data_IF_441225067452
#
_entry.id   IF_441225067452
#
_cell.length_a   1.000
_cell.length_b   1.000
_cell.length_c   1.000
_cell.angle_alpha   90.00
_cell.angle_beta   90.00
_cell.angle_gamma   90.00
#
_symmetry.space_group_name_H-M   'P 1'
#
loop_
_entity.id
_entity.type
_entity.pdbx_description
1 polymer ?
#
# COMPACT_ATOMS: atom_id res chain seq x y z
N UNK A 1 -4.61 18.71 10.35
CA UNK A 1 -4.12 17.78 9.75
C UNK A 1 -4.84 17.13 9.33
N UNK A 2 -5.58 16.82 8.11
CA UNK A 2 -6.08 15.67 7.48
C UNK A 2 -5.33 14.29 7.35
N UNK A 3 -5.88 13.30 8.18
CA UNK A 3 -5.36 11.92 8.01
C UNK A 3 -7.08 11.12 7.75
N UNK A 4 -6.79 10.37 7.15
CA UNK A 4 -8.16 9.59 6.99
C UNK A 4 -7.28 7.97 7.29
N UNK A 5 -8.24 7.24 8.31
CA UNK A 5 -8.16 5.68 8.18
C UNK A 5 -9.14 5.38 7.60
N UNK A 6 -9.37 4.09 7.69
CA UNK A 6 -10.20 3.12 7.11
C UNK A 6 -10.72 2.39 8.02
N UNK A 7 -12.15 1.95 7.53
CA UNK A 7 -13.13 1.40 9.11
C UNK A 7 -12.42 0.70 10.07
N UNK A 8 -11.48 -0.34 9.30
CA UNK A 8 -10.86 -1.45 10.19
C UNK A 8 -9.48 -0.33 10.73
N UNK A 9 -8.99 0.68 10.37
CA UNK A 9 -7.47 1.23 10.85
C UNK A 9 -6.03 0.87 10.78
N UNK A 10 -6.39 0.06 9.26
CA UNK A 10 -5.62 -1.16 8.88
C UNK A 10 -4.83 -0.12 8.03
N UNK A 11 -5.19 1.04 7.57
CA UNK A 11 -5.06 1.89 6.01
C UNK A 11 -4.55 3.03 6.98
N UNK A 12 -3.90 3.62 7.08
CA UNK A 12 -3.61 5.08 7.15
C UNK A 12 -3.66 6.38 5.92
N UNK A 13 -3.86 7.14 5.59
CA UNK A 13 -3.64 7.66 4.61
C UNK A 13 -2.75 9.48 5.23
N UNK A 14 -2.05 10.20 4.13
CA UNK A 14 -1.53 11.59 4.91
C UNK A 14 -1.00 12.13 3.62
N UNK A 15 -1.29 13.30 2.91
CA UNK A 15 -0.67 14.17 2.47
C UNK A 15 0.89 15.07 2.87
N UNK A 16 0.86 14.09 4.02
CA UNK A 16 2.40 15.14 4.62
C UNK A 16 3.72 13.81 4.59
N UNK A 17 4.48 14.10 4.03
CA UNK A 17 5.81 13.51 3.67
C UNK A 17 6.03 13.19 5.51
N UNK A 18 5.84 12.22 5.69
CA UNK A 18 6.89 11.57 6.92
C UNK A 18 8.26 10.43 6.50
N UNK A 19 9.28 11.62 6.81
CA UNK A 19 10.10 10.90 5.92
C UNK A 19 10.28 9.06 6.19
N UNK A 20 10.56 8.31 5.42
CA UNK A 20 10.65 7.02 5.63
C UNK A 20 12.40 6.93 7.27
N UNK A 21 11.90 6.48 7.52
CA UNK A 21 12.72 6.36 9.11
C UNK A 21 14.53 5.99 8.13
N UNK A 22 14.97 6.08 8.52
CA UNK A 22 16.68 6.36 7.77
C UNK A 22 17.12 4.87 7.66
N UNK A 23 16.41 3.24 7.04
CA UNK A 23 16.47 2.28 7.60
C UNK A 23 16.48 1.74 6.01
N UNK A 24 17.74 0.63 5.62
CA UNK A 24 17.21 -0.39 4.46
C UNK A 24 16.59 -0.99 4.56
N UNK A 25 15.13 -0.81 4.50
CA UNK A 25 13.91 -1.09 3.87
C UNK A 25 13.76 -1.13 2.48
N UNK A 26 13.50 -2.46 2.03
CA UNK A 26 13.52 -1.87 0.13
C UNK A 26 12.08 -1.25 -0.57
N UNK A 27 13.04 0.16 -0.94
CA UNK A 27 11.92 1.37 -1.97
C UNK A 27 11.79 0.55 -3.55
N UNK A 28 10.30 -0.02 -3.82
CA UNK A 28 10.05 -0.25 -5.62
C UNK A 28 9.13 0.62 -5.79
N UNK A 29 9.57 0.95 -7.35
CA UNK A 29 8.63 1.43 -7.86
C UNK A 29 7.74 0.89 -9.19
N UNK A 30 6.30 0.87 -9.01
CA UNK A 30 5.67 -0.28 -9.39
C UNK A 30 4.68 0.25 -10.70
N UNK A 31 5.17 1.26 -11.19
CA UNK A 31 4.50 2.01 -12.23
C UNK A 31 5.16 3.09 -12.66
N UNK A 32 4.31 3.84 -13.45
CA UNK A 32 5.26 5.03 -14.05
C UNK A 32 5.27 6.17 -14.07
N UNK A 33 3.95 6.68 -13.12
CA UNK A 33 3.45 7.71 -12.22
C UNK A 33 3.35 7.69 -10.88
N UNK A 34 4.47 6.66 -10.05
CA UNK A 34 4.45 6.73 -8.43
C UNK A 34 4.46 7.68 -7.83
N UNK A 35 2.90 8.67 -7.40
CA UNK A 35 2.66 9.54 -6.82
C UNK A 35 1.62 9.08 -5.63
N UNK A 36 1.46 7.88 -5.14
CA UNK A 36 1.14 6.95 -4.08
C UNK A 36 2.15 6.20 -3.44
N UNK A 37 2.68 6.67 -2.31
CA UNK A 37 3.81 5.57 -1.71
C UNK A 37 2.82 4.96 -0.63
N UNK A 38 3.24 3.45 -0.90
CA UNK A 38 2.28 2.30 0.41
C UNK A 38 3.50 1.87 0.77
N UNK A 39 3.76 2.23 2.10
CA UNK A 39 4.32 1.64 3.24
C UNK A 39 3.79 0.46 3.54
N UNK A 40 4.23 -1.09 3.52
CA UNK A 40 3.41 -2.21 4.66
C UNK A 40 4.47 -2.28 5.67
N UNK A 41 3.77 -2.64 6.89
CA UNK A 41 4.06 -2.64 8.53
C UNK A 41 3.69 -3.89 9.31
N UNK A 42 4.31 -4.24 10.07
CA UNK A 42 3.92 -5.33 10.92
C UNK A 42 4.36 -5.37 12.25
N UNK A 43 3.38 -5.09 13.25
CA UNK A 43 3.31 -4.91 14.89
C UNK A 43 3.82 -5.93 15.56
N UNK A 44 3.65 -7.04 15.10
CA UNK A 44 3.96 -8.43 15.65
C UNK A 44 5.39 -8.43 16.67
N UNK A 45 6.23 -7.57 15.90
CA UNK A 45 7.91 -7.18 16.80
C UNK A 45 7.42 -5.68 17.87
N UNK A 46 7.75 -6.07 18.76
CA UNK A 46 7.97 -5.12 19.83
C UNK A 46 9.22 -4.52 20.06
N UNK A 47 10.31 -5.02 19.65
CA UNK A 47 12.00 -4.59 19.70
C UNK A 47 12.10 -3.04 19.17
N UNK A 48 11.16 -2.72 18.30
CA UNK A 48 12.09 -1.79 17.01
C UNK A 48 10.28 -0.78 17.19
N UNK A 49 10.70 0.32 16.83
CA UNK A 49 9.51 1.31 16.85
C UNK A 49 9.46 2.32 15.51
N UNK A 50 8.52 2.54 14.72
CA UNK A 50 8.55 3.45 13.13
C UNK A 50 7.31 4.53 13.81
N UNK A 51 7.88 5.46 13.02
CA UNK A 51 6.81 6.75 12.87
C UNK A 51 5.82 6.37 11.35
N UNK A 52 4.51 6.69 12.13
CA UNK A 52 3.25 6.26 10.72
C UNK A 52 3.18 8.12 10.36
N UNK A 53 2.47 7.54 8.97
CA UNK A 53 2.38 9.12 7.90
C UNK A 53 1.13 10.06 8.78
N UNK A 54 0.90 9.76 9.70
CA UNK A 54 0.22 10.14 10.76
C UNK A 54 0.49 10.77 11.61
N UNK A 55 1.98 10.72 12.15
CA UNK A 55 2.76 10.99 12.82
C UNK A 55 2.98 10.38 14.23
N UNK A 56 2.13 9.22 14.59
CA UNK A 56 2.05 8.29 15.37
C UNK A 56 3.11 7.43 15.42
N UNK A 57 4.25 7.16 16.70
CA UNK A 57 4.72 5.98 16.90
C UNK A 57 4.57 4.82 17.28
N UNK A 58 4.48 3.59 16.60
CA UNK A 58 3.93 2.06 16.50
C UNK A 58 5.32 0.99 16.73
N UNK A 59 5.00 0.10 17.54
CA UNK A 59 5.78 -0.53 17.73
C UNK A 59 5.94 -1.37 16.43
N UNK A 60 7.16 -2.07 15.55
CA UNK A 60 6.84 -2.81 15.02
C UNK A 60 7.99 -2.36 13.59
N UNK A 61 7.61 -3.25 12.63
CA UNK A 61 8.92 -3.18 11.66
C UNK A 61 7.98 -2.77 10.46
N UNK A 62 8.68 -1.62 9.56
CA UNK A 62 8.13 -1.49 8.00
C UNK A 62 9.22 -2.46 7.26
N UNK A 63 7.56 -3.23 6.54
CA UNK A 63 8.22 -4.55 5.75
C UNK A 63 9.18 -3.89 4.18
N UNK A 64 8.19 -3.13 3.78
CA UNK A 64 8.48 -2.77 2.96
C UNK A 64 7.79 -1.25 2.42
N UNK A 65 8.49 -0.80 1.16
CA UNK A 65 7.58 0.71 0.56
C UNK A 65 7.32 0.33 -0.84
N UNK A 66 6.17 0.98 -1.82
CA UNK A 66 6.10 0.91 -3.00
C UNK A 66 5.38 2.40 -3.43
N UNK A 67 5.93 2.81 -4.34
CA UNK A 67 5.86 3.90 -4.92
C UNK A 67 4.76 2.90 -6.51
N UNK A 68 2.95 3.53 -6.02
CA UNK A 68 2.23 3.15 -7.20
C UNK A 68 1.45 4.77 -7.71
N UNK A 69 0.85 4.14 -8.87
CA UNK A 69 -0.06 5.12 -9.53
C UNK A 69 -1.27 5.09 -8.26
N UNK A 70 -1.44 6.33 -8.06
CA UNK A 70 -2.86 6.45 -7.37
C UNK A 70 -3.87 6.25 -8.07
N UNK A 71 -4.06 6.83 -9.56
CA UNK A 71 -5.02 6.54 -10.39
C UNK A 71 -5.82 5.09 -11.04
N UNK A 72 -4.51 3.93 -10.35
CA UNK A 72 -4.73 2.79 -10.85
C UNK A 72 -5.39 2.40 -9.60
N UNK A 73 -4.99 2.27 -8.29
CA UNK A 73 -5.40 2.32 -7.48
C UNK A 73 -6.99 2.62 -6.97
N UNK A 74 -7.17 3.74 -7.26
CA UNK A 74 -8.60 4.62 -7.21
C UNK A 74 -9.41 4.09 -7.59
N UNK A 75 -8.96 3.46 -9.24
CA UNK A 75 -9.84 2.82 -10.53
C UNK A 75 -10.08 1.31 -9.69
N UNK A 76 -9.72 0.83 -9.15
CA UNK A 76 -9.86 -0.94 -7.95
C UNK A 76 -10.08 -0.92 -7.43
N UNK A 77 -10.22 -0.08 -6.15
CA UNK A 77 -10.56 0.40 -5.62
C UNK A 77 -11.51 1.54 -4.59
N UNK A 78 -12.91 1.09 -4.36
CA UNK A 78 -13.90 2.13 -4.75
C UNK A 78 -13.32 2.78 -2.87
N UNK A 79 -12.95 1.82 -1.76
CA UNK A 79 -12.88 2.36 -0.59
C UNK A 79 -11.89 3.71 -0.93
N UNK A 80 -10.83 3.35 -1.38
CA UNK A 80 -9.12 4.15 -1.53
C UNK A 80 -9.82 5.61 -2.45
N UNK A 81 -10.61 5.39 -3.26
CA UNK A 81 -11.28 6.47 -3.95
C UNK A 81 -12.07 7.11 -3.45
N UNK A 82 -12.90 6.53 -2.81
CA UNK A 82 -13.34 7.79 -1.77
C UNK A 82 -12.88 8.78 -1.05
N UNK A 83 -11.61 7.80 -0.39
CA UNK A 83 -10.76 8.95 1.21
C UNK A 83 -9.94 9.58 0.04
N UNK A 84 -9.61 9.25 -1.48
CA UNK A 84 -9.26 11.04 -2.21
C UNK A 84 -9.84 11.58 -2.78
N UNK A 85 -11.10 11.24 -2.79
CA UNK A 85 -12.77 12.35 -3.37
C UNK A 85 -12.74 13.08 -1.99
N UNK A 86 -12.77 12.62 -0.51
CA UNK A 86 -13.45 13.33 0.17
C UNK A 86 -11.93 14.33 0.80
N UNK A 87 -11.10 14.29 0.43
CA UNK A 87 -9.99 14.79 0.64
C UNK A 87 -9.37 15.75 -0.29
N UNK A 88 -10.01 15.99 -1.69
CA UNK A 88 -9.78 16.67 -2.59
C UNK A 88 -8.25 16.26 -3.21
N UNK A 89 -7.90 15.13 -2.95
CA UNK A 89 -6.35 14.77 -3.53
C UNK A 89 -6.85 14.35 -4.34
N UNK A 90 -5.97 15.29 -5.89
CA UNK A 90 -5.88 14.63 -7.12
C UNK A 90 -4.63 13.39 -7.43
N UNK A 91 -4.50 12.75 -8.82
CA UNK A 91 -4.15 11.88 -9.18
C UNK A 91 -2.50 11.79 -8.77
N UNK A 92 -1.90 12.88 -9.16
CA UNK A 92 -0.62 13.37 -9.08
C UNK A 92 0.22 13.99 -7.23
N UNK A 93 -1.05 14.49 -7.08
CA UNK A 93 -0.57 14.76 -5.07
C UNK A 93 -0.18 13.62 -4.73
N UNK A 94 0.96 13.99 -4.28
CA UNK A 94 1.61 12.83 -3.12
C UNK A 94 1.17 12.47 -1.92
N UNK A 95 0.56 11.07 -2.25
CA UNK A 95 0.01 10.60 -1.06
C UNK A 95 1.15 9.57 -0.26
N UNK A 96 0.91 9.62 0.84
CA UNK A 96 1.54 8.12 1.61
C UNK A 96 0.62 7.51 2.37
N UNK A 97 0.22 6.24 2.07
CA UNK A 97 -0.72 5.06 2.82
C UNK A 97 0.28 4.10 3.70
N UNK A 98 0.43 4.12 4.77
CA UNK A 98 0.58 2.56 5.91
C UNK A 98 -0.25 2.10 5.71
N UNK A 99 -0.11 0.85 5.99
CA UNK A 99 -1.00 -0.28 5.93
C UNK A 99 -0.62 -1.67 6.54
N UNK A 100 -0.96 -2.12 7.47
CA UNK A 100 -0.71 -2.89 8.47
C UNK A 100 -0.94 -4.41 8.05
N UNK A 101 0.16 -4.83 7.32
CA UNK A 101 -0.22 -6.91 6.75
C UNK A 101 1.70 -7.19 6.65
N UNK A 102 1.34 -8.54 6.83
CA UNK A 102 2.49 -9.21 7.75
C UNK A 102 3.32 -9.92 6.30
N UNK A 103 3.06 -9.29 4.93
CA UNK A 103 3.55 -9.81 4.06
C UNK A 103 4.05 -8.66 2.30
N UNK A 104 5.96 -8.26 3.03
CA UNK A 104 5.99 -7.66 1.57
C UNK A 104 5.59 -8.44 0.39
N UNK A 105 5.74 -9.48 0.69
CA UNK A 105 6.05 -9.95 -1.17
C UNK A 105 4.80 -10.68 -1.69
N UNK A 106 3.88 -10.85 -0.96
CA UNK A 106 1.89 -10.75 -1.26
C UNK A 106 1.68 -9.27 -1.99
N UNK A 107 2.37 -8.13 -0.91
CA UNK A 107 2.12 -6.94 -1.57
C UNK A 107 2.09 -6.86 -2.55
N UNK A 108 3.67 -6.62 -3.06
CA UNK A 108 4.62 -6.84 -4.30
C UNK A 108 3.58 -7.23 -5.60
N UNK A 109 3.21 -8.63 -5.32
CA UNK A 109 2.52 -9.20 -6.12
C UNK A 109 1.20 -8.87 -6.44
N UNK A 110 0.18 -8.17 -5.58
CA UNK A 110 -0.84 -7.68 -5.80
C UNK A 110 -0.54 -6.46 -6.55
N UNK A 111 0.17 -5.84 -6.31
CA UNK A 111 0.41 -3.91 -6.63
C UNK A 111 1.13 -4.34 -7.97
N UNK A 112 1.86 -5.16 -8.46
CA UNK A 112 2.51 -5.44 -9.59
C UNK A 112 1.34 -6.06 -10.73
N UNK A 113 0.62 -6.48 -10.27
CA UNK A 113 -0.68 -7.09 -11.39
C UNK A 113 -1.73 -6.42 -11.36
N UNK A 114 -1.73 -5.27 -10.64
CA UNK A 114 -2.60 -4.08 -10.59
C UNK A 114 -2.19 -3.16 -11.75
N UNK A 115 -0.45 -2.91 -11.73
CA UNK A 115 0.09 -1.98 -12.55
C UNK A 115 0.53 -2.53 -13.60
N UNK A 116 0.79 -3.65 -14.21
CA UNK A 116 1.42 -4.10 -15.26
C UNK A 116 0.39 -4.48 -16.22
N UNK A 117 0.26 -3.23 -17.48
CA UNK A 117 0.09 -3.94 -18.61
C UNK A 117 -0.03 -4.59 -19.23
N UNK A 118 0.13 -6.23 -18.56
CA UNK A 118 0.73 -7.42 -19.32
C UNK A 118 1.77 -7.61 -20.10
N UNK A 119 2.50 -7.34 -18.86
CA UNK A 119 3.65 -7.97 -18.81
C UNK A 119 4.04 -9.42 -18.70
N UNK A 120 3.81 -10.21 -19.64
CA UNK A 120 4.50 -11.68 -19.25
C UNK A 120 5.53 -12.14 -18.44
N UNK A 121 5.71 -11.22 -17.61
CA UNK A 121 6.94 -11.72 -17.16
C UNK A 121 6.00 -12.57 -15.75
N UNK A 122 6.42 -13.93 -15.48
CA UNK A 122 5.51 -15.18 -14.96
C UNK A 122 6.12 -14.80 -13.24
N UNK A 123 5.05 -14.26 -12.68
CA UNK A 123 5.34 -13.87 -11.30
C UNK A 123 5.32 -15.54 -10.91
N UNK A 124 6.45 -16.36 -10.11
CA UNK A 124 6.17 -17.83 -9.59
C UNK A 124 5.62 -17.25 -8.40
N UNK A 125 4.38 -17.26 -7.93
CA UNK A 125 4.13 -17.74 -6.90
C UNK A 125 3.87 -18.49 -5.73
N UNK A 126 4.33 -18.90 -5.16
CA UNK A 126 4.13 -20.16 -4.21
C UNK A 126 2.46 -19.95 -3.74
N UNK A 127 1.36 -20.53 -3.47
CA UNK A 127 0.21 -20.86 -2.84
C UNK A 127 -0.17 -19.29 -1.74
N UNK A 128 1.25 -19.85 -0.68
CA UNK A 128 1.04 -18.78 0.83
C UNK A 128 1.15 -17.37 0.29
N UNK A 129 1.47 -17.07 -0.93
CA UNK A 129 2.00 -15.55 -1.74
C UNK A 129 0.79 -15.10 -2.20
N UNK A 130 0.12 -15.95 -2.97
CA UNK A 130 -1.07 -16.12 -3.89
C UNK A 130 -2.07 -15.95 -2.56
N UNK A 131 -2.44 -16.06 -1.70
CA UNK A 131 -3.56 -16.37 -0.56
C UNK A 131 -3.29 -14.74 0.05
N UNK A 132 -2.19 -14.87 0.31
CA UNK A 132 -1.65 -13.08 1.21
C UNK A 132 -1.71 -12.04 0.36
N UNK A 133 -2.04 -12.58 -0.69
CA UNK A 133 -2.45 -11.18 -1.95
C UNK A 133 -3.85 -11.08 -1.81
N UNK A 134 -4.69 -11.85 -2.05
CA UNK A 134 -5.84 -12.00 -1.30
C UNK A 134 -6.66 -11.24 -0.62
N UNK A 135 -5.79 -11.70 0.66
CA UNK A 135 -6.20 -10.98 2.09
C UNK A 135 -5.37 -9.57 1.63
N UNK A 136 -4.64 -9.55 0.84
CA UNK A 136 -4.13 -8.08 0.87
C UNK A 136 -5.10 -7.10 0.04
N UNK A 137 -5.76 -7.96 -0.88
CA UNK A 137 -6.87 -6.99 -1.97
C UNK A 137 -7.99 -6.78 -1.11
N UNK A 138 -8.46 -7.94 -0.63
CA UNK A 138 -9.51 -7.87 0.66
C UNK A 138 -9.54 -6.28 1.66
N UNK A 139 -8.54 -6.07 2.39
CA UNK A 139 -7.86 -4.97 2.96
C UNK A 139 -7.88 -3.39 2.21
N UNK A 140 -7.43 -3.78 1.00
CA UNK A 140 -7.58 -2.74 0.42
C UNK A 140 -8.96 -2.36 -0.53
N UNK A 141 -9.82 -3.08 -0.08
CA UNK A 141 -11.35 -3.22 -0.32
C UNK A 141 -11.26 -3.45 -2.40
N UNK A 142 -10.59 -3.92 -2.89
CA UNK A 142 -10.18 -4.09 -4.07
C UNK A 142 -11.37 -5.37 -4.59
N UNK A 143 -12.21 -4.81 -5.39
CA UNK A 143 -13.15 -5.81 -6.03
C UNK A 143 -12.49 -6.98 -6.70
N UNK A 144 -12.45 -8.18 -6.46
CA UNK A 144 -11.92 -9.38 -7.54
C UNK A 144 -12.34 -9.27 -8.48
N UNK A 145 -13.15 -9.24 -9.04
CA UNK A 145 -13.62 -9.38 -10.22
C UNK A 145 -12.78 -8.10 -11.22
N UNK A 146 -11.80 -7.50 -10.95
CA UNK A 146 -10.99 -6.72 -11.22
C UNK A 146 -9.27 -7.14 -11.51
N UNK A 147 -9.15 -8.38 -10.92
CA UNK A 147 -8.15 -9.26 -10.80
C UNK A 147 -8.42 -10.09 -11.80
N UNK A 148 -6.94 -9.82 -13.11
CA UNK A 148 -7.37 -10.66 -14.22
C UNK A 148 -5.89 -11.71 -13.76
N UNK A 149 -6.13 -12.99 -13.54
CA UNK A 149 -4.75 -14.19 -13.50
C UNK A 149 -4.58 -14.65 -14.63
#
# INVERSE_FOLDING_TARGET
MAFSTDSSNKITFSANFVPLPGGDFPVQNIGQSGCLGIRIYDTSSTQVQFCRCDGSFLPGNILGAFFVSAKTLCFSSAPINSIYADNGWEGDTRIFADIEFGSRKSAEILLSALHSDYNDDIYSATLAEAQGSFEFAQILGINQSKLKY
#
